data_IF_574970202043
#
_entry.id   IF_574970202043
#
_cell.length_a   1.000
_cell.length_b   1.000
_cell.length_c   1.000
_cell.angle_alpha   90.00
_cell.angle_beta   90.00
_cell.angle_gamma   90.00
#
_symmetry.space_group_name_H-M   'P 1'
#
loop_
_entity.id
_entity.type
_entity.pdbx_description
1 polymer ?
#
# COMPACT_ATOMS: atom_id res chain seq x y z
N UNK A 1 -11.70 -9.09 23.76
CA UNK A 1 -12.75 -10.71 24.15
C UNK A 1 -11.71 -11.46 24.69
N UNK A 2 -12.42 -12.61 25.25
CA UNK A 2 -11.28 -13.34 25.44
C UNK A 2 -11.80 -14.36 25.07
N UNK A 3 -10.98 -15.81 24.25
CA UNK A 3 -11.74 -16.71 23.51
C UNK A 3 -12.30 -17.89 24.67
N UNK A 4 -13.66 -18.54 24.03
CA UNK A 4 -14.51 -18.85 25.06
C UNK A 4 -13.66 -20.06 25.48
N UNK A 5 -12.41 -20.50 24.92
CA UNK A 5 -11.39 -21.89 25.64
C UNK A 5 -11.24 -21.23 27.06
N UNK A 6 -10.69 -19.83 27.00
CA UNK A 6 -9.86 -19.02 28.26
C UNK A 6 -10.81 -18.96 29.26
N UNK A 7 -12.38 -18.90 28.86
CA UNK A 7 -13.24 -18.42 30.14
C UNK A 7 -13.45 -19.86 30.43
N UNK A 8 -13.64 -21.27 29.96
CA UNK A 8 -14.22 -22.36 30.09
C UNK A 8 -13.41 -23.14 31.32
N UNK A 9 -11.95 -23.01 31.13
CA UNK A 9 -10.96 -23.10 32.06
C UNK A 9 -9.76 -22.43 32.44
N UNK A 10 -9.53 -22.42 33.73
CA UNK A 10 -8.89 -21.28 34.16
C UNK A 10 -7.25 -22.05 34.40
N UNK A 11 -7.25 -23.13 33.94
CA UNK A 11 -5.90 -23.83 33.94
C UNK A 11 -4.99 -23.50 32.94
N UNK A 12 -6.35 -23.44 31.63
CA UNK A 12 -5.61 -23.00 30.41
C UNK A 12 -4.68 -21.50 30.39
N UNK A 13 -2.87 -21.90 30.15
CA UNK A 13 -2.39 -20.97 29.91
C UNK A 13 -3.01 -19.66 29.20
N UNK A 14 -2.92 -18.57 29.42
CA UNK A 14 -3.21 -17.33 28.34
C UNK A 14 -2.23 -17.18 27.87
N UNK A 15 -2.00 -17.36 26.26
CA UNK A 15 -0.67 -17.18 25.37
C UNK A 15 0.02 -15.85 25.69
N UNK A 16 0.93 -15.80 25.53
CA UNK A 16 1.70 -14.43 25.21
C UNK A 16 2.35 -14.04 24.28
N UNK A 17 1.80 -13.23 23.63
CA UNK A 17 2.36 -12.70 21.83
C UNK A 17 2.90 -11.44 21.90
N UNK A 18 4.03 -11.19 21.48
CA UNK A 18 4.25 -12.31 20.07
C UNK A 18 5.03 -12.98 20.32
N UNK A 19 5.83 -13.37 21.81
CA UNK A 19 6.75 -14.59 21.99
C UNK A 19 6.12 -15.90 22.03
N UNK A 20 5.39 -16.20 21.68
CA UNK A 20 4.17 -17.78 21.96
C UNK A 20 4.05 -17.60 20.11
N UNK A 21 3.97 -16.65 19.53
CA UNK A 21 2.76 -16.86 18.53
C UNK A 21 3.66 -17.92 17.14
N UNK A 22 5.11 -17.94 17.32
CA UNK A 22 5.62 -18.80 16.70
C UNK A 22 5.15 -20.65 16.87
N UNK A 23 3.79 -20.68 17.91
CA UNK A 23 3.26 -21.68 17.99
C UNK A 23 1.87 -22.13 17.21
N UNK A 24 2.21 -21.13 15.89
CA UNK A 24 0.52 -21.32 14.87
C UNK A 24 1.44 -22.27 14.09
N UNK A 25 2.59 -22.72 14.17
CA UNK A 25 2.86 -23.94 13.21
C UNK A 25 2.79 -25.05 13.73
N UNK A 26 2.64 -25.31 15.20
CA UNK A 26 1.95 -26.55 15.39
C UNK A 26 0.79 -26.95 14.99
N UNK A 27 -0.48 -26.00 14.63
CA UNK A 27 -1.87 -26.48 14.06
C UNK A 27 -1.35 -26.33 12.36
N UNK A 28 -0.65 -25.38 11.71
CA UNK A 28 -0.83 -24.99 10.27
C UNK A 28 0.51 -25.61 9.86
N UNK A 29 0.61 -26.11 8.77
CA UNK A 29 2.19 -26.86 7.70
C UNK A 29 2.22 -25.69 7.49
N UNK A 30 3.73 -25.16 7.39
CA UNK A 30 4.07 -23.62 6.86
C UNK A 30 4.18 -24.72 5.22
N UNK A 31 4.88 -25.26 5.19
CA UNK A 31 5.43 -25.93 3.91
C UNK A 31 4.01 -25.89 2.86
N UNK A 32 2.51 -26.18 3.27
CA UNK A 32 1.40 -25.98 2.95
C UNK A 32 0.91 -24.89 2.43
N UNK A 33 0.72 -23.90 3.37
CA UNK A 33 0.11 -22.84 3.82
C UNK A 33 1.01 -21.23 3.43
N UNK A 34 2.39 -21.29 3.17
CA UNK A 34 3.40 -20.08 3.33
C UNK A 34 2.96 -19.54 1.38
N UNK A 35 2.47 -20.60 0.47
CA UNK A 35 2.48 -20.32 -1.23
C UNK A 35 1.00 -19.81 -1.06
N UNK A 36 -0.12 -20.28 -0.57
CA UNK A 36 -1.17 -19.36 -0.41
C UNK A 36 -1.29 -18.49 0.26
N UNK A 37 -0.64 -18.11 1.39
CA UNK A 37 -0.45 -16.78 2.26
C UNK A 37 0.22 -15.54 1.18
N UNK A 38 1.30 -15.92 0.02
CA UNK A 38 1.86 -15.15 -0.78
C UNK A 38 1.06 -15.03 -1.78
N UNK A 39 0.27 -15.78 -2.39
CA UNK A 39 -0.61 -15.89 -3.36
C UNK A 39 -1.80 -14.70 -3.15
N UNK A 40 -2.17 -14.71 -1.90
CA UNK A 40 -3.73 -13.43 -1.21
C UNK A 40 -2.81 -12.60 -1.48
N UNK A 41 -1.88 -12.37 -0.71
CA UNK A 41 -0.94 -10.66 -0.61
C UNK A 41 -0.75 -10.43 -2.40
N UNK A 42 -0.39 -11.40 -2.95
CA UNK A 42 -0.37 -10.80 -4.53
C UNK A 42 -1.11 -10.34 -5.01
N UNK A 43 -2.53 -10.85 -4.82
CA UNK A 43 -4.06 -11.07 -5.18
C UNK A 43 -4.11 -9.22 -4.83
N UNK A 44 -3.94 -9.31 -3.47
CA UNK A 44 -4.27 -8.09 -2.82
C UNK A 44 -3.69 -6.88 -3.41
N UNK A 45 -2.29 -7.05 -3.70
CA UNK A 45 -1.40 -5.64 -4.07
C UNK A 45 -1.98 -5.39 -5.78
N UNK A 46 -2.74 -6.36 -6.14
CA UNK A 46 -3.08 -6.01 -7.71
C UNK A 46 -4.31 -5.25 -7.52
N UNK A 47 -5.15 -5.79 -6.50
CA UNK A 47 -6.41 -5.19 -6.47
C UNK A 47 -6.28 -3.81 -5.74
N UNK A 48 -5.27 -3.62 -4.36
CA UNK A 48 -5.28 -1.64 -3.90
C UNK A 48 -4.91 -1.22 -5.07
N UNK A 49 -3.76 -1.55 -6.37
CA UNK A 49 -3.20 -0.68 -7.21
C UNK A 49 -3.72 -0.79 -8.18
N UNK A 50 -4.93 -1.46 -8.07
CA UNK A 50 -6.05 -1.31 -9.51
C UNK A 50 -7.11 -0.55 -8.77
N UNK A 51 -7.14 -0.14 -8.17
CA UNK A 51 -8.19 0.85 -7.39
C UNK A 51 -7.38 1.96 -7.59
N UNK A 52 -6.66 2.20 -6.58
CA UNK A 52 -5.46 3.45 -6.71
C UNK A 52 -5.24 4.08 -7.48
N UNK A 53 -4.96 3.82 -8.78
CA UNK A 53 -5.18 3.81 -10.24
C UNK A 53 -6.35 3.86 -11.26
N UNK A 54 -7.59 3.92 -10.67
CA UNK A 54 -8.66 4.08 -11.41
C UNK A 54 -9.16 5.52 -10.45
N UNK A 55 -8.67 6.01 -9.30
CA UNK A 55 -8.95 7.40 -8.67
C UNK A 55 -8.24 8.59 -9.71
N UNK A 56 -9.67 9.50 -9.75
CA UNK A 56 -8.49 10.61 -10.70
C UNK A 56 -7.51 11.49 -9.70
N UNK A 57 -6.48 12.10 -10.03
CA UNK A 57 -5.36 12.09 -9.65
C UNK A 57 -4.42 11.54 -9.36
N UNK A 58 -4.59 9.90 -9.66
CA UNK A 58 -3.74 8.97 -9.02
C UNK A 58 -3.53 8.06 -10.13
N UNK A 59 -3.70 8.20 -11.20
CA UNK A 59 -3.24 7.61 -12.61
C UNK A 59 -2.08 7.77 -13.21
N UNK A 60 -1.85 7.02 -13.85
CA UNK A 60 -0.23 7.23 -14.50
C UNK A 60 -0.12 8.22 -15.10
N UNK A 61 -1.14 8.51 -15.91
CA UNK A 61 -1.54 9.36 -17.05
C UNK A 61 -1.62 10.41 -16.06
N UNK A 62 -2.50 10.95 -15.20
CA UNK A 62 -2.57 12.36 -14.39
C UNK A 62 -1.26 12.38 -13.96
N UNK A 63 -0.90 12.06 -13.32
CA UNK A 63 0.82 11.90 -13.28
C UNK A 63 1.80 12.86 -14.05
N UNK A 64 1.52 11.81 -15.25
CA UNK A 64 2.08 12.53 -15.86
C UNK A 64 1.51 13.83 -17.10
N UNK A 65 0.49 13.80 -17.03
CA UNK A 65 -0.14 15.50 -17.22
C UNK A 65 0.38 16.57 -16.40
N UNK A 66 0.17 15.91 -15.47
CA UNK A 66 0.83 17.34 -13.96
C UNK A 66 1.98 17.53 -14.36
N UNK A 67 3.07 16.54 -14.92
CA UNK A 67 4.14 16.73 -15.61
C UNK A 67 4.68 17.68 -16.28
N UNK A 68 3.96 17.27 -17.61
CA UNK A 68 3.78 18.33 -18.63
C UNK A 68 2.87 19.69 -18.04
N UNK A 69 2.01 19.22 -17.48
CA UNK A 69 1.58 21.27 -17.40
C UNK A 69 2.70 22.07 -16.51
N UNK A 70 3.52 21.50 -15.24
CA UNK A 70 4.35 21.90 -14.85
C UNK A 70 5.61 22.59 -15.37
N UNK A 71 5.93 21.92 -16.56
CA UNK A 71 6.95 21.85 -17.75
C UNK A 71 6.68 22.69 -18.59
N UNK A 72 5.01 23.13 -19.22
CA UNK A 72 4.41 24.17 -19.88
C UNK A 72 4.94 25.63 -19.04
N UNK A 73 4.20 25.49 -17.52
CA UNK A 73 3.72 26.69 -16.93
C UNK A 73 5.02 27.15 -16.59
N UNK A 74 6.39 26.79 -16.55
CA UNK A 74 7.74 27.01 -16.59
C UNK A 74 8.33 27.78 -18.02
N UNK A 75 8.29 27.07 -19.09
CA UNK A 75 8.38 27.84 -20.25
C UNK A 75 7.37 28.93 -20.82
N UNK A 76 6.44 28.70 -20.44
CA UNK A 76 5.57 30.29 -20.68
C UNK A 76 5.91 31.35 -19.53
N UNK A 77 6.70 30.98 -18.14
CA UNK A 77 7.42 32.27 -17.27
C UNK A 77 8.56 32.64 -18.34
N UNK A 78 9.32 31.84 -18.45
CA UNK A 78 10.75 32.22 -19.20
C UNK A 78 10.66 32.94 -20.73
N UNK A 79 9.67 32.41 -21.44
CA UNK A 79 9.16 33.41 -22.67
C UNK A 79 8.94 34.80 -22.04
N UNK A 80 7.99 35.27 -21.17
CA UNK A 80 7.23 36.24 -20.74
C UNK A 80 8.89 36.91 -20.25
N UNK A 81 8.94 36.61 -19.70
CA UNK A 81 10.65 37.10 -18.57
C UNK A 81 11.21 37.53 -20.29
N UNK A 82 11.65 36.87 -21.09
CA UNK A 82 12.39 37.00 -22.31
C UNK A 82 11.74 38.24 -23.53
N UNK A 83 10.64 38.33 -23.35
CA UNK A 83 9.69 39.01 -23.89
C UNK A 83 9.96 40.34 -23.36
N UNK A 84 9.73 40.66 -21.77
CA UNK A 84 9.45 42.04 -20.88
C UNK A 84 10.96 42.11 -21.21
N UNK A 85 12.23 41.43 -21.22
CA UNK A 85 13.64 42.49 -21.45
C UNK A 85 13.96 42.62 -22.60
N UNK A 86 13.27 42.15 -23.86
CA UNK A 86 13.59 42.86 -25.28
C UNK A 86 12.93 44.20 -25.60
N UNK A 87 11.75 44.58 -25.02
CA UNK A 87 10.92 45.69 -25.24
C UNK A 87 11.87 46.86 -24.43
N UNK A 88 12.86 46.53 -23.56
CA UNK A 88 13.58 47.56 -22.92
C UNK A 88 14.93 47.77 -24.07
#
# INVERSE_FOLDING_TARGET
>A
MQVPYLMADPTVAKPDHPEEDWKIWTVINPAVWMVPFFFILFVQMWMVHSYALSLPGYGFKDSAQAAVDARSAAVIEQVQGQQIAQVQ
#
